data_IF_602234958566
#
_entry.id   IF_602234958566
#
_cell.length_a   1.000
_cell.length_b   1.000
_cell.length_c   1.000
_cell.angle_alpha   90.00
_cell.angle_beta   90.00
_cell.angle_gamma   90.00
#
_symmetry.space_group_name_H-M   'P 1'
#
loop_
_entity.id
_entity.type
_entity.pdbx_description
1 polymer ?
#
# COMPACT_ATOMS: atom_id res chain seq x y z
N UNK A 1 -6.04 -10.73 -18.52
CA UNK A 1 -5.81 -11.93 -19.66
C UNK A 1 -6.91 -12.01 -20.52
N UNK A 2 -8.15 -12.59 -19.64
CA UNK A 2 -9.41 -13.13 -19.66
C UNK A 2 -10.48 -12.07 -20.46
N UNK A 3 -10.48 -11.09 -20.17
CA UNK A 3 -11.12 -10.05 -20.21
C UNK A 3 -10.80 -10.10 -22.06
N UNK A 4 -9.62 -9.09 -22.20
CA UNK A 4 -8.75 -9.08 -23.23
C UNK A 4 -8.97 -10.49 -24.17
N UNK A 5 -9.17 -11.32 -23.99
CA UNK A 5 -9.77 -12.18 -24.91
C UNK A 5 -10.72 -12.24 -25.64
N UNK A 6 -12.14 -11.92 -24.57
CA UNK A 6 -13.27 -11.74 -24.70
C UNK A 6 -13.95 -10.58 -25.59
N UNK A 7 -12.92 -9.29 -25.15
CA UNK A 7 -13.25 -8.17 -25.85
C UNK A 7 -12.99 -8.21 -27.32
N UNK A 8 -11.49 -8.80 -27.47
CA UNK A 8 -11.02 -9.48 -28.63
C UNK A 8 -11.83 -10.51 -30.01
N UNK A 9 -12.80 -11.41 -29.18
CA UNK A 9 -13.80 -12.40 -29.65
C UNK A 9 -15.20 -11.88 -30.07
N UNK A 10 -15.31 -10.81 -29.49
CA UNK A 10 -16.80 -9.87 -29.58
C UNK A 10 -16.75 -8.99 -30.34
N UNK A 11 -15.83 -8.78 -30.89
CA UNK A 11 -15.07 -7.54 -32.04
C UNK A 11 -14.51 -7.82 -32.93
N UNK A 12 -14.59 -8.40 -33.84
CA UNK A 12 -13.63 -8.94 -34.67
C UNK A 12 -12.60 -8.20 -35.94
N UNK A 13 -13.12 -6.93 -35.54
CA UNK A 13 -12.89 -5.37 -36.27
C UNK A 13 -11.65 -5.27 -35.43
N UNK A 14 -10.85 -5.41 -33.78
CA UNK A 14 -10.32 -5.02 -33.39
C UNK A 14 -8.94 -6.44 -33.43
N UNK A 15 -9.16 -7.62 -34.08
CA UNK A 15 -8.63 -8.59 -33.79
C UNK A 15 -7.32 -8.28 -34.59
N UNK A 16 -7.20 -7.15 -35.59
CA UNK A 16 -5.42 -7.19 -36.47
C UNK A 16 -4.87 -6.35 -35.48
N UNK A 17 -5.38 -5.46 -34.50
CA UNK A 17 -4.71 -4.48 -33.51
C UNK A 17 -4.29 -5.17 -32.50
N UNK A 18 -4.78 -6.18 -32.16
CA UNK A 18 -4.64 -6.90 -31.00
C UNK A 18 -3.15 -7.10 -31.05
N UNK A 19 -2.00 -8.00 -31.83
CA UNK A 19 -0.43 -7.88 -31.29
C UNK A 19 -0.05 -6.71 -31.35
N UNK A 20 -0.48 -5.82 -31.86
CA UNK A 20 0.21 -4.13 -30.86
C UNK A 20 -0.43 -3.40 -29.73
N UNK A 21 -1.22 -3.64 -29.68
CA UNK A 21 -2.41 -3.44 -28.18
C UNK A 21 -1.83 -4.04 -27.27
N UNK A 22 -1.89 -4.96 -27.36
CA UNK A 22 -1.34 -6.06 -25.81
C UNK A 22 0.00 -5.67 -25.53
N UNK A 23 1.20 -6.03 -26.47
CA UNK A 23 2.23 -5.21 -25.80
C UNK A 23 2.74 -3.85 -25.49
N UNK A 24 2.21 -2.72 -26.12
CA UNK A 24 1.45 -1.56 -25.95
C UNK A 24 1.24 -0.93 -24.24
N UNK A 25 0.12 -1.46 -24.30
CA UNK A 25 -0.56 -1.86 -22.85
C UNK A 25 0.42 -2.20 -21.81
N UNK A 26 0.98 -3.24 -22.24
CA UNK A 26 2.11 -3.82 -21.64
C UNK A 26 3.41 -2.88 -21.39
N UNK A 27 3.91 -2.31 -21.95
CA UNK A 27 4.97 -1.53 -21.89
C UNK A 27 4.67 -0.44 -21.14
N UNK A 28 3.09 0.25 -21.27
CA UNK A 28 2.98 1.13 -20.61
C UNK A 28 2.44 1.25 -18.88
N UNK A 29 1.93 0.01 -18.72
CA UNK A 29 2.25 -0.82 -17.57
C UNK A 29 2.83 -1.08 -16.46
N UNK A 30 4.28 -1.37 -17.13
CA UNK A 30 5.47 -1.85 -16.69
C UNK A 30 6.01 -0.62 -16.96
N UNK A 31 5.96 0.82 -17.08
CA UNK A 31 7.17 2.20 -17.19
C UNK A 31 6.12 2.59 -16.09
N UNK A 32 4.29 2.40 -15.72
CA UNK A 32 3.59 3.16 -14.70
C UNK A 32 3.89 2.57 -12.94
N UNK A 33 3.98 1.18 -13.35
CA UNK A 33 4.86 0.26 -11.92
C UNK A 33 6.18 1.32 -11.07
N UNK A 34 7.17 1.55 -11.31
CA UNK A 34 7.94 2.03 -10.31
C UNK A 34 7.39 3.36 -10.21
N UNK A 35 6.43 4.30 -10.44
CA UNK A 35 5.97 5.51 -10.07
C UNK A 35 4.82 5.11 -8.92
N UNK A 36 3.97 3.83 -9.52
CA UNK A 36 2.97 3.29 -8.51
C UNK A 36 3.71 2.91 -7.02
N UNK A 37 4.91 1.47 -7.06
CA UNK A 37 5.85 1.65 -5.77
C UNK A 37 6.29 2.54 -5.55
N UNK A 38 6.90 3.77 -6.30
CA UNK A 38 7.22 5.18 -4.95
C UNK A 38 5.96 5.68 -4.35
N UNK A 39 5.15 5.65 -5.30
CA UNK A 39 3.76 6.61 -4.47
C UNK A 39 3.03 5.61 -2.98
N UNK A 40 2.83 4.25 -3.84
CA UNK A 40 2.51 3.36 -2.97
C UNK A 40 3.57 3.25 -1.34
N UNK A 41 5.01 3.21 -1.38
CA UNK A 41 5.87 3.01 -0.35
C UNK A 41 5.72 4.33 0.25
N UNK A 42 5.58 5.84 -0.70
CA UNK A 42 5.66 6.72 0.51
C UNK A 42 4.70 7.13 1.42
N UNK A 43 3.36 6.72 0.89
CA UNK A 43 2.10 6.42 1.25
C UNK A 43 2.10 5.61 2.65
N UNK A 44 2.51 4.52 1.98
CA UNK A 44 2.46 3.09 3.64
C UNK A 44 4.13 3.98 4.50
N UNK A 45 4.44 4.48 4.00
CA UNK A 45 5.56 5.06 5.13
C UNK A 45 5.21 6.20 6.16
N UNK A 46 4.29 7.13 5.08
CA UNK A 46 3.23 7.92 6.17
C UNK A 46 2.44 7.33 7.08
N UNK A 47 1.84 5.80 6.74
CA UNK A 47 0.71 5.57 7.60
C UNK A 47 1.55 4.96 8.97
N UNK A 48 2.74 4.51 8.71
CA UNK A 48 4.15 3.86 9.40
C UNK A 48 3.86 4.75 10.79
N UNK A 49 4.38 5.94 10.44
CA UNK A 49 4.79 7.30 10.79
C UNK A 49 3.91 7.67 11.87
N UNK A 50 2.50 7.61 10.99
CA UNK A 50 1.30 7.87 12.56
C UNK A 50 1.14 7.04 13.39
N UNK A 51 1.17 5.97 13.19
CA UNK A 51 1.17 4.30 13.61
C UNK A 51 2.48 4.35 14.96
N UNK A 52 3.53 4.62 14.52
CA UNK A 52 4.47 4.67 15.19
C UNK A 52 4.95 5.70 16.54
N UNK A 53 3.95 7.10 15.72
CA UNK A 53 4.11 8.55 16.45
C UNK A 53 2.89 7.94 18.27
N UNK A 54 1.99 7.42 17.30
CA UNK A 54 0.96 6.97 18.54
C UNK A 54 1.24 5.70 19.54
N UNK A 55 2.72 5.14 19.01
CA UNK A 55 2.68 4.35 19.89
C UNK A 55 3.92 4.67 20.99
N UNK A 56 4.91 5.42 20.31
CA UNK A 56 5.61 6.56 21.27
C UNK A 56 4.35 7.31 22.47
N UNK A 57 2.78 7.36 22.13
CA UNK A 57 2.59 8.18 23.04
C UNK A 57 2.13 9.91 22.62
N UNK A 58 2.72 10.37 21.42
CA UNK A 58 3.08 11.54 20.84
C UNK A 58 2.03 12.03 20.27
N UNK A 59 1.54 11.81 19.29
CA UNK A 59 0.47 11.46 18.62
C UNK A 59 -0.75 12.35 19.22
N UNK A 60 -1.47 12.05 20.07
CA UNK A 60 -2.03 12.85 20.82
C UNK A 60 -2.07 12.48 22.24
N UNK A 61 -2.55 13.78 23.41
CA UNK A 61 -2.82 13.39 24.61
C UNK A 61 -4.03 12.63 25.40
N UNK A 62 -4.01 12.07 24.35
CA UNK A 62 -4.96 10.38 25.16
C UNK A 62 -4.91 9.47 24.75
N UNK A 63 -4.58 8.55 25.67
CA UNK A 63 -3.93 7.08 24.98
C UNK A 63 -4.93 6.37 24.66
N UNK A 64 -6.01 6.59 24.21
CA UNK A 64 -7.31 5.73 24.10
C UNK A 64 -7.04 6.42 22.56
N UNK A 65 -6.92 7.71 22.27
CA UNK A 65 -6.48 7.82 20.63
C UNK A 65 -5.13 7.49 20.35
N UNK A 66 -4.75 7.21 20.37
CA UNK A 66 -3.21 6.85 20.54
C UNK A 66 -3.59 5.48 20.19
N UNK A 67 -3.87 4.70 21.06
CA UNK A 67 -3.94 3.26 20.93
C UNK A 67 -4.81 2.76 19.77
N UNK A 68 -6.08 3.52 19.41
CA UNK A 68 -7.29 3.03 18.40
C UNK A 68 -6.06 4.00 16.99
N UNK A 69 -5.81 4.64 17.09
CA UNK A 69 -4.94 5.10 15.89
C UNK A 69 -3.86 4.48 15.67
N UNK A 70 -3.09 3.84 16.16
CA UNK A 70 -2.02 3.11 16.33
C UNK A 70 -2.34 1.68 15.82
N UNK A 71 -3.58 0.91 16.46
CA UNK A 71 -3.88 -0.46 16.05
C UNK A 71 -4.45 -0.50 14.84
N UNK A 72 -5.48 0.97 14.11
CA UNK A 72 -5.54 0.98 12.81
C UNK A 72 -4.65 0.93 11.59
N UNK A 73 -3.44 2.01 12.12
CA UNK A 73 -2.39 2.37 10.63
C UNK A 73 -1.69 1.20 10.61
N UNK A 74 -0.77 0.26 11.94
CA UNK A 74 -0.57 -0.37 11.93
C UNK A 74 -1.33 -2.23 11.29
N UNK A 75 -2.21 -2.47 11.84
CA UNK A 75 -3.27 -3.61 11.08
C UNK A 75 -2.96 -3.29 10.02
N UNK A 76 -3.78 -2.00 9.22
CA UNK A 76 -3.56 -1.93 7.70
C UNK A 76 -2.25 -2.08 7.50
N UNK A 77 -1.06 -2.23 7.64
CA UNK A 77 0.28 -2.00 7.34
C UNK A 77 0.62 -3.68 7.63
N UNK A 78 -0.29 -4.76 8.01
CA UNK A 78 0.02 -5.71 8.86
C UNK A 78 1.62 -6.09 9.74
N UNK A 79 1.35 -4.60 10.76
CA UNK A 79 2.59 -4.83 11.53
C UNK A 79 1.92 -4.68 13.33
N UNK A 80 2.29 -5.74 13.71
CA UNK A 80 1.72 -5.80 15.45
C UNK A 80 2.07 -4.88 16.18
N UNK A 81 1.05 -3.74 16.09
CA UNK A 81 1.14 -2.23 16.75
C UNK A 81 1.38 -2.80 18.76
N UNK A 82 0.90 -3.28 18.92
CA UNK A 82 0.84 -3.65 20.76
C UNK A 82 2.72 -4.79 20.77
N UNK A 83 3.22 -5.19 19.91
CA UNK A 83 4.60 -5.64 19.90
C UNK A 83 5.64 -4.54 19.61
N UNK A 84 5.41 -3.55 18.49
CA UNK A 84 5.90 -2.77 18.42
C UNK A 84 6.12 -1.29 19.93
N UNK A 85 5.13 -1.02 20.27
CA UNK A 85 5.03 -0.60 21.39
C UNK A 85 5.98 -0.70 22.81
N UNK A 86 5.35 -2.25 22.93
CA UNK A 86 6.21 -2.75 23.89
C UNK A 86 7.87 -2.82 23.40
N UNK A 87 8.48 -2.85 22.09
CA UNK A 87 10.01 -2.60 21.59
C UNK A 87 10.10 -1.37 22.11
N UNK A 88 9.40 -0.13 22.03
CA UNK A 88 9.46 1.08 22.29
C UNK A 88 9.98 1.48 23.61
N UNK A 89 8.90 0.92 24.95
CA UNK A 89 8.68 0.76 25.90
C UNK A 89 10.18 0.69 26.80
N UNK A 90 10.12 -1.10 26.04
CA UNK A 90 11.80 -2.11 26.50
C UNK A 90 13.01 -0.96 26.13
N UNK A 91 12.97 -0.34 24.93
CA UNK A 91 13.96 0.59 24.71
C UNK A 91 14.47 2.18 25.26
N UNK A 92 12.83 2.63 26.15
CA UNK A 92 13.15 3.39 27.20
C UNK A 92 13.59 2.93 28.41
N UNK A 93 13.85 2.03 29.00
CA UNK A 93 14.18 1.32 29.95
C UNK A 93 15.80 0.97 30.18
N UNK A 94 16.52 0.72 29.03
CA UNK A 94 17.89 0.42 28.79
C UNK A 94 18.97 1.76 28.57
#
# INVERSE_FOLDING_TARGET
>A
MAVTIWVARSRPEVLPLAPRLVPAMANILMALTPVYWLVQGTVFTGIFVVGHDAGHGSFSNSELVNTICGNICHTFLLCPYYMWKVSIDLSGEL
#
